data_IF_576918204691
#
_entry.id   IF_576918204691
#
_cell.length_a   1.000
_cell.length_b   1.000
_cell.length_c   1.000
_cell.angle_alpha   90.00
_cell.angle_beta   90.00
_cell.angle_gamma   90.00
#
_symmetry.space_group_name_H-M   'P 1'
#
loop_
_entity.id
_entity.type
_entity.pdbx_description
1 polymer ?
#
# COMPACT_ATOMS: atom_id res chain seq x y z
N UNK A 1 -18.02 36.20 -12.14
CA UNK A 1 -16.55 36.28 -10.79
C UNK A 1 -16.19 35.19 -9.73
N UNK A 2 -15.26 34.46 -9.49
CA UNK A 2 -14.77 33.13 -8.94
C UNK A 2 -14.89 33.69 -7.42
N UNK A 3 -16.20 32.40 -6.75
CA UNK A 3 -16.42 32.93 -5.49
C UNK A 3 -15.01 31.80 -5.06
N UNK A 4 -14.38 33.03 -4.00
CA UNK A 4 -13.17 32.57 -3.12
C UNK A 4 -13.98 31.94 -2.29
N UNK A 5 -13.51 30.41 -2.32
CA UNK A 5 -13.79 29.78 -1.04
C UNK A 5 -13.02 30.38 0.14
N UNK A 6 -13.63 30.93 1.30
CA UNK A 6 -12.28 31.22 2.19
C UNK A 6 -12.25 29.99 3.30
N UNK A 7 -11.03 29.61 3.34
CA UNK A 7 -10.52 29.07 4.47
C UNK A 7 -11.77 28.84 5.97
N UNK A 8 -12.08 27.65 5.98
CA UNK A 8 -12.62 27.56 7.51
C UNK A 8 -12.09 27.56 8.56
N UNK A 9 -11.87 29.12 9.54
CA UNK A 9 -11.39 29.24 10.68
C UNK A 9 -11.96 28.67 11.60
N UNK A 10 -12.31 27.60 11.87
CA UNK A 10 -12.69 27.04 12.98
C UNK A 10 -11.27 26.19 13.33
N UNK A 11 -11.01 26.96 15.20
CA UNK A 11 -9.73 26.70 15.80
C UNK A 11 -9.56 25.13 15.75
N UNK A 12 -8.62 24.46 15.07
CA UNK A 12 -8.12 23.06 15.43
C UNK A 12 -8.42 22.69 16.87
N UNK A 13 -9.60 21.07 16.31
CA UNK A 13 -10.08 20.79 17.77
C UNK A 13 -8.74 20.46 19.19
N UNK A 14 -9.07 20.72 20.25
CA UNK A 14 -8.23 20.65 21.23
C UNK A 14 -7.32 18.76 21.38
N UNK A 15 -6.38 18.90 21.17
CA UNK A 15 -5.69 17.92 21.54
C UNK A 15 -5.79 17.27 22.83
N UNK A 16 -6.45 15.93 23.28
CA UNK A 16 -6.59 14.89 24.46
C UNK A 16 -5.00 14.95 25.07
N UNK A 17 -5.39 14.99 25.96
CA UNK A 17 -3.82 14.29 26.69
C UNK A 17 -4.31 12.51 26.79
N UNK A 18 -2.92 11.75 27.39
CA UNK A 18 -2.95 10.38 27.66
C UNK A 18 -3.82 9.76 29.02
N UNK A 19 -3.34 10.88 29.48
CA UNK A 19 -3.63 10.78 31.01
C UNK A 19 -5.01 10.78 31.14
N UNK A 20 -6.05 11.78 30.42
CA UNK A 20 -7.29 12.16 30.61
C UNK A 20 -8.39 11.37 29.58
N UNK A 21 -7.50 10.32 28.55
CA UNK A 21 -8.39 9.85 27.67
C UNK A 21 -7.86 8.52 28.70
N UNK A 22 -7.14 8.00 29.22
CA UNK A 22 -7.31 6.76 30.13
C UNK A 22 -8.13 7.39 31.52
N UNK A 23 -8.28 7.90 31.57
CA UNK A 23 -9.57 8.55 32.97
C UNK A 23 -11.06 8.00 32.21
N UNK A 24 -11.29 8.28 31.09
CA UNK A 24 -12.48 8.33 30.40
C UNK A 24 -12.43 6.83 30.54
N UNK A 25 -11.60 6.03 29.99
CA UNK A 25 -11.38 4.03 29.55
C UNK A 25 -11.51 3.86 30.96
N UNK A 26 -11.43 4.05 31.54
CA UNK A 26 -11.55 3.30 33.14
C UNK A 26 -12.61 3.43 33.56
N UNK A 27 -13.35 4.98 33.22
CA UNK A 27 -15.07 4.89 33.69
C UNK A 27 -16.03 4.51 32.78
N UNK A 28 -15.50 4.11 31.57
CA UNK A 28 -16.45 3.34 30.67
C UNK A 28 -16.29 1.83 31.30
N UNK A 29 -15.00 1.17 31.47
CA UNK A 29 -14.70 0.05 32.31
C UNK A 29 -15.98 -0.20 32.72
N UNK A 30 -15.49 0.33 34.49
CA UNK A 30 -16.60 0.33 34.80
C UNK A 30 -18.53 0.71 34.41
N UNK A 31 -18.81 1.35 33.53
CA UNK A 31 -19.90 1.11 32.58
C UNK A 31 -19.82 -0.41 32.28
N UNK A 32 -19.32 -0.93 31.86
CA UNK A 32 -19.34 -2.39 30.95
C UNK A 32 -19.51 -3.60 31.60
N UNK A 33 -19.00 -3.17 33.11
CA UNK A 33 -18.89 -4.16 34.07
C UNK A 33 -20.15 -3.76 35.29
N UNK A 34 -20.87 -2.74 35.14
CA UNK A 34 -22.32 -2.27 35.64
C UNK A 34 -21.55 -2.01 36.84
N UNK A 35 -20.82 -1.66 37.26
CA UNK A 35 -20.25 -0.77 38.56
C UNK A 35 -20.68 0.39 38.53
N UNK A 36 -20.91 0.75 39.94
CA UNK A 36 -21.26 2.47 40.06
C UNK A 36 -20.38 3.21 40.19
N UNK A 37 -20.49 4.31 39.51
CA UNK A 37 -19.76 5.25 38.43
C UNK A 37 -19.25 5.25 37.38
N UNK A 38 -19.64 3.85 36.69
CA UNK A 38 -19.21 4.08 35.62
C UNK A 38 -20.27 4.89 34.39
N UNK A 39 -19.24 5.13 33.28
CA UNK A 39 -19.95 6.67 32.38
C UNK A 39 -19.33 5.89 30.95
N UNK A 40 -20.51 5.67 29.87
CA UNK A 40 -19.83 5.08 28.30
C UNK A 40 -18.93 6.19 28.23
N UNK A 41 -18.24 6.18 27.24
CA UNK A 41 -17.20 7.00 26.52
C UNK A 41 -17.62 7.71 25.41
N UNK A 42 -17.78 8.80 25.38
CA UNK A 42 -18.71 9.67 24.39
C UNK A 42 -17.48 10.70 24.71
N UNK A 43 -16.96 10.58 23.31
CA UNK A 43 -15.85 11.32 22.87
C UNK A 43 -15.68 11.82 21.85
N UNK A 44 -16.50 12.99 21.47
CA UNK A 44 -16.91 13.21 20.11
C UNK A 44 -16.06 14.23 19.19
N UNK A 45 -15.59 14.90 17.69
CA UNK A 45 -14.96 15.74 17.71
C UNK A 45 -14.07 16.31 18.54
N UNK A 46 -13.13 14.96 18.93
CA UNK A 46 -12.13 15.51 19.51
C UNK A 46 -10.72 14.84 18.52
N UNK A 47 -9.44 15.83 18.99
CA UNK A 47 -8.13 15.41 18.33
C UNK A 47 -7.70 14.22 19.21
N UNK A 48 -7.64 12.88 19.29
CA UNK A 48 -6.38 11.84 19.73
C UNK A 48 -5.71 11.30 18.97
N UNK A 49 -5.36 12.27 18.10
CA UNK A 49 -4.02 11.64 17.25
C UNK A 49 -2.94 11.20 18.22
N UNK A 50 -1.61 10.42 17.73
CA UNK A 50 -0.86 9.66 18.62
C UNK A 50 -0.75 9.19 19.76
N UNK A 51 -2.03 9.06 20.20
CA UNK A 51 -2.49 8.16 21.80
C UNK A 51 -2.46 6.69 21.44
N UNK A 52 -3.06 6.54 22.87
CA UNK A 52 -2.81 4.77 22.71
C UNK A 52 -4.23 3.88 23.47
N UNK A 53 -4.73 3.28 22.91
CA UNK A 53 -6.18 2.58 23.29
C UNK A 53 -6.04 1.07 23.36
N UNK A 54 -4.56 0.28 22.77
CA UNK A 54 -4.18 -0.62 22.67
C UNK A 54 -4.69 -1.69 23.46
N UNK A 55 -5.75 -2.98 23.33
CA UNK A 55 -5.77 -3.70 24.19
C UNK A 55 -7.22 -3.44 24.73
N UNK A 56 -7.47 -2.22 24.80
CA UNK A 56 -8.86 -1.44 25.38
C UNK A 56 -10.18 -2.27 25.27
N UNK A 57 -11.49 -2.36 26.13
CA UNK A 57 -12.66 -2.52 25.90
C UNK A 57 -13.57 -1.36 25.60
N UNK A 58 -13.79 -1.12 24.47
CA UNK A 58 -14.62 0.44 23.84
C UNK A 58 -15.87 0.10 23.13
N UNK A 59 -16.39 -1.24 23.80
CA UNK A 59 -17.69 -1.33 23.25
C UNK A 59 -18.50 -0.45 23.38
N UNK A 60 -19.47 -0.30 22.10
CA UNK A 60 -20.80 0.70 22.52
C UNK A 60 -20.03 2.15 22.93
N UNK A 61 -18.62 2.52 22.65
CA UNK A 61 -18.16 3.69 22.78
C UNK A 61 -18.50 4.98 21.65
N UNK A 62 -18.77 5.88 21.58
CA UNK A 62 -18.84 6.98 20.62
C UNK A 62 -17.70 7.64 20.13
N UNK A 63 -17.07 7.69 19.61
CA UNK A 63 -15.84 8.41 18.77
C UNK A 63 -16.15 9.38 17.72
N UNK A 64 -17.37 9.23 17.25
CA UNK A 64 -18.18 10.14 16.22
C UNK A 64 -17.45 11.63 16.33
N UNK A 65 -16.75 11.57 15.13
CA UNK A 65 -16.04 12.84 14.36
C UNK A 65 -14.25 12.92 14.75
N UNK A 66 -13.77 12.03 15.57
CA UNK A 66 -12.86 12.41 16.10
C UNK A 66 -11.43 11.88 14.83
N UNK A 67 -10.44 13.01 15.22
CA UNK A 67 -9.28 12.86 14.89
C UNK A 67 -8.59 11.76 15.35
N UNK A 68 -8.05 10.43 15.05
CA UNK A 68 -7.27 9.71 15.69
C UNK A 68 -6.68 8.96 14.74
N UNK A 69 -5.43 9.74 14.24
CA UNK A 69 -4.27 9.49 13.02
C UNK A 69 -3.44 8.74 14.38
N UNK A 70 -2.23 8.02 13.53
CA UNK A 70 -1.31 7.37 14.17
C UNK A 70 -1.20 7.08 15.68
N UNK A 71 -2.45 7.15 16.02
CA UNK A 71 -2.91 6.20 17.40
C UNK A 71 -2.91 4.56 17.28
N UNK A 72 -2.06 4.30 18.45
CA UNK A 72 -1.89 2.73 18.39
C UNK A 72 -3.01 2.11 19.24
N UNK A 73 -4.51 1.21 18.35
CA UNK A 73 -5.78 1.05 18.65
C UNK A 73 -5.31 -0.52 18.58
N UNK A 74 -4.05 -1.15 18.48
CA UNK A 74 -3.98 -2.82 18.46
C UNK A 74 -4.55 -3.90 19.12
N UNK A 75 -5.16 -4.41 19.26
CA UNK A 75 -6.32 -5.54 19.90
C UNK A 75 -7.20 -4.75 20.58
N UNK A 76 -7.71 -3.65 20.47
CA UNK A 76 -8.77 -2.79 21.04
C UNK A 76 -10.01 -3.46 20.68
N UNK A 77 -11.20 -3.21 21.15
CA UNK A 77 -12.17 -3.57 20.69
C UNK A 77 -13.39 -2.66 20.85
N UNK A 78 -13.97 -2.87 19.45
CA UNK A 78 -14.93 -1.41 19.25
C UNK A 78 -16.14 -1.90 18.71
N UNK A 79 -16.21 -3.15 19.19
CA UNK A 79 -17.62 -3.87 18.71
C UNK A 79 -18.76 -2.86 19.58
N UNK A 80 -20.03 -2.98 18.26
CA UNK A 80 -21.01 -1.78 18.27
C UNK A 80 -21.03 -0.22 18.89
N UNK A 81 -19.50 -0.15 18.21
CA UNK A 81 -18.57 1.41 18.62
C UNK A 81 -19.36 2.40 17.77
N UNK A 82 -19.23 3.51 17.95
CA UNK A 82 -19.55 4.49 16.81
C UNK A 82 -17.85 5.18 16.16
N UNK A 83 -17.40 4.54 15.16
CA UNK A 83 -16.23 5.20 14.55
C UNK A 83 -16.94 6.41 13.09
N UNK A 84 -18.41 6.78 13.18
CA UNK A 84 -18.58 7.62 12.24
C UNK A 84 -18.02 8.96 11.89
N UNK A 85 -17.59 9.11 10.74
CA UNK A 85 -17.12 10.02 10.07
C UNK A 85 -15.38 10.00 10.81
N UNK A 86 -14.61 9.22 11.05
CA UNK A 86 -13.70 9.24 12.06
C UNK A 86 -12.33 9.39 10.70
N UNK A 87 -11.08 10.45 11.36
CA UNK A 87 -9.94 10.39 10.77
C UNK A 87 -9.03 8.86 11.37
N UNK A 88 -8.54 8.14 10.70
CA UNK A 88 -7.99 6.90 11.65
C UNK A 88 -6.66 6.72 10.65
N UNK A 89 -6.40 7.53 9.58
CA UNK A 89 -5.40 7.49 9.29
C UNK A 89 -4.00 7.37 9.28
N UNK A 90 -3.50 6.44 8.95
CA UNK A 90 -1.67 5.61 9.68
C UNK A 90 -2.03 5.09 11.06
N UNK A 91 -3.08 4.89 11.59
CA UNK A 91 -3.27 4.44 12.87
C UNK A 91 -3.13 2.77 12.97
N UNK A 92 -2.81 2.39 13.84
CA UNK A 92 -2.42 0.60 14.39
C UNK A 92 -3.72 0.34 14.59
N UNK A 93 -4.28 -0.60 13.85
CA UNK A 93 -5.92 -1.14 14.13
C UNK A 93 -5.51 -2.53 13.92
N UNK A 94 -3.98 -3.46 14.31
CA UNK A 94 -3.49 -4.56 13.98
C UNK A 94 -4.80 -5.49 14.97
N UNK A 95 -5.43 -6.43 14.78
CA UNK A 95 -6.35 -7.25 15.17
C UNK A 95 -7.25 -6.64 16.01
N UNK A 96 -7.85 -5.27 15.86
CA UNK A 96 -8.99 -4.70 16.17
C UNK A 96 -10.21 -5.43 15.76
N UNK A 97 -11.55 -4.93 17.22
CA UNK A 97 -12.68 -5.94 16.75
C UNK A 97 -13.10 -3.98 16.82
N UNK A 98 -14.24 -4.54 15.15
CA UNK A 98 -15.35 -3.48 14.80
C UNK A 98 -16.36 -4.38 14.21
N UNK A 99 -16.38 -5.58 15.39
CA UNK A 99 -18.02 -6.54 14.74
C UNK A 99 -19.23 -5.15 14.75
N UNK A 100 -19.78 -4.99 13.89
CA UNK A 100 -20.99 -4.32 14.14
C UNK A 100 -21.02 -2.82 14.14
N UNK A 101 -19.44 -2.61 14.34
CA UNK A 101 -19.14 -1.19 14.62
C UNK A 101 -19.65 0.31 13.31
N UNK A 102 -20.51 1.40 13.47
CA UNK A 102 -20.43 2.27 12.68
C UNK A 102 -19.46 3.03 12.44
N UNK A 103 -18.80 2.31 11.28
CA UNK A 103 -17.57 3.62 10.53
C UNK A 103 -17.78 4.17 9.21
N UNK A 104 -19.16 4.62 9.29
CA UNK A 104 -19.40 5.31 7.51
C UNK A 104 -18.79 6.54 7.64
N UNK A 105 -18.36 6.70 6.77
CA UNK A 105 -17.49 7.70 5.93
C UNK A 105 -16.28 8.16 6.82
N UNK A 106 -15.98 7.15 8.01
CA UNK A 106 -14.43 7.15 8.21
C UNK A 106 -12.92 6.85 7.18
N UNK A 107 -12.34 7.69 7.69
CA UNK A 107 -11.27 7.75 6.57
C UNK A 107 -9.77 6.93 7.25
N UNK A 108 -9.63 5.63 6.63
CA UNK A 108 -8.62 4.51 7.13
C UNK A 108 -7.65 4.55 6.04
N UNK A 109 -7.17 5.45 5.78
CA UNK A 109 -5.71 5.89 4.23
C UNK A 109 -4.61 5.28 5.39
N UNK A 110 -3.94 4.41 4.40
CA UNK A 110 -2.49 3.80 4.78
C UNK A 110 -2.83 3.41 6.53
N UNK A 111 -3.65 2.67 6.89
CA UNK A 111 -3.86 1.80 8.26
C UNK A 111 -3.57 0.52 8.25
N UNK A 112 -3.36 -0.06 9.29
CA UNK A 112 -2.50 -1.44 9.61
C UNK A 112 -3.67 -1.78 10.34
N UNK A 113 -4.60 -2.59 10.02
CA UNK A 113 -5.69 -3.36 10.28
C UNK A 113 -5.36 -5.01 9.94
N UNK A 114 -4.25 -5.58 9.82
CA UNK A 114 -3.85 -6.52 9.40
C UNK A 114 -4.85 -7.73 10.76
N UNK A 115 -5.50 -9.06 10.70
CA UNK A 115 -6.00 -9.75 11.08
C UNK A 115 -7.23 -9.03 11.75
N UNK A 116 -7.60 -7.80 11.94
CA UNK A 116 -8.97 -7.07 12.55
C UNK A 116 -10.11 -7.68 11.58
N UNK A 117 -11.11 -7.40 13.12
CA UNK A 117 -12.40 -8.01 12.45
C UNK A 117 -13.08 -7.03 12.45
N UNK A 118 -14.09 -6.69 11.23
CA UNK A 118 -14.85 -5.92 10.88
C UNK A 118 -16.51 -6.21 10.60
N UNK A 119 -16.39 -8.10 10.92
CA UNK A 119 -18.07 -8.25 10.60
C UNK A 119 -18.64 -7.82 10.88
N UNK A 120 -19.54 -7.70 9.87
CA UNK A 120 -20.90 -6.81 9.94
C UNK A 120 -21.04 -5.39 10.08
N UNK A 121 -19.89 -4.71 10.08
CA UNK A 121 -19.22 -3.47 10.29
C UNK A 121 -20.57 -2.25 9.08
N UNK A 122 -20.96 -1.27 9.38
CA UNK A 122 -21.11 -0.31 8.48
C UNK A 122 -20.12 0.58 7.68
N UNK A 123 -19.72 0.53 6.42
CA UNK A 123 -18.80 0.89 5.96
C UNK A 123 -19.40 1.91 4.54
N UNK A 124 -20.41 2.38 5.21
CA UNK A 124 -21.36 3.19 3.61
C UNK A 124 -20.61 4.65 3.52
N UNK A 125 -21.40 5.16 2.54
CA UNK A 125 -21.07 7.07 2.89
C UNK A 125 -21.44 7.35 4.05
N UNK A 126 -20.97 8.33 4.63
CA UNK A 126 -21.45 8.99 6.10
C UNK A 126 -20.69 10.70 6.09
N UNK A 127 -21.53 11.63 6.67
CA UNK A 127 -21.36 13.40 6.49
C UNK A 127 -21.55 13.57 7.68
N UNK A 128 -21.01 14.99 7.92
CA UNK A 128 -21.97 16.04 8.80
C UNK A 128 -22.70 16.97 7.82
N UNK A 129 -24.25 17.01 8.15
CA UNK A 129 -24.44 18.15 7.76
C UNK A 129 -24.39 19.43 8.39
N UNK A 130 -23.92 20.21 8.05
CA UNK A 130 -23.72 21.59 8.72
C UNK A 130 -24.66 22.36 8.11
N UNK A 131 -25.25 23.54 8.74
CA UNK A 131 -26.32 24.56 8.88
C UNK A 131 -26.11 25.12 7.57
N UNK A 132 -24.94 25.44 7.18
CA UNK A 132 -24.38 26.05 5.91
C UNK A 132 -23.35 24.90 4.43
N UNK A 133 -23.35 24.27 5.01
CA UNK A 133 -22.87 23.47 3.47
C UNK A 133 -23.83 21.83 3.73
N UNK A 134 -24.06 21.22 2.75
CA UNK A 134 -24.50 20.19 2.44
C UNK A 134 -23.42 19.66 1.77
N UNK A 135 -22.28 18.33 2.30
CA UNK A 135 -21.53 17.76 2.14
C UNK A 135 -22.10 16.52 1.90
N UNK A 136 -21.87 16.44 0.66
CA UNK A 136 -22.56 14.93 -0.02
C UNK A 136 -21.45 13.82 0.75
N UNK A 137 -22.38 12.68 1.40
CA UNK A 137 -21.24 11.94 2.76
C UNK A 137 -20.27 10.99 1.72
N UNK A 138 -19.27 11.37 2.72
CA UNK A 138 -17.56 10.79 2.26
C UNK A 138 -17.84 9.19 2.61
N UNK A 139 -17.66 8.61 1.36
CA UNK A 139 -17.08 7.03 1.45
C UNK A 139 -15.82 6.66 2.25
N UNK A 140 -16.26 5.73 2.72
CA UNK A 140 -15.02 5.11 3.60
C UNK A 140 -14.02 4.49 3.05
N UNK A 141 -12.62 5.07 3.23
CA UNK A 141 -11.59 5.17 2.53
C UNK A 141 -10.65 4.68 3.18
N UNK A 142 -10.37 3.22 2.33
CA UNK A 142 -9.16 2.42 2.91
C UNK A 142 -7.87 2.93 1.99
N UNK A 143 -7.83 3.25 1.24
CA UNK A 143 -6.65 3.46 0.30
C UNK A 143 -5.08 2.99 0.96
N UNK A 144 -4.15 2.18 0.37
CA UNK A 144 -2.92 1.82 1.16
C UNK A 144 -3.01 1.29 2.34
N UNK A 145 -4.27 0.60 2.60
CA UNK A 145 -4.55 0.37 4.41
C UNK A 145 -4.10 -1.14 3.97
N UNK A 146 -3.42 -1.83 5.64
CA UNK A 146 -3.29 -3.28 5.46
C UNK A 146 -4.31 -4.02 5.81
N UNK A 147 -4.76 -4.50 4.69
CA UNK A 147 -6.06 -5.94 5.57
C UNK A 147 -5.75 -7.11 5.49
N UNK A 148 -4.43 -7.37 5.55
CA UNK A 148 -4.25 -8.81 5.09
C UNK A 148 -4.75 -9.70 6.47
N UNK A 149 -5.51 -10.92 5.79
CA UNK A 149 -6.26 -12.06 6.48
C UNK A 149 -7.29 -10.91 7.43
N UNK A 150 -7.59 -10.12 7.71
CA UNK A 150 -8.81 -8.99 8.24
C UNK A 150 -10.56 -9.90 7.74
N UNK A 151 -11.38 -9.98 8.71
CA UNK A 151 -12.44 -10.03 8.25
C UNK A 151 -13.67 -9.41 8.20
N UNK A 152 -14.06 -9.18 7.25
CA UNK A 152 -15.15 -8.11 6.68
C UNK A 152 -16.46 -8.89 6.06
N UNK A 153 -16.80 -10.03 6.47
CA UNK A 153 -17.91 -10.92 6.23
C UNK A 153 -19.27 -9.94 6.60
N UNK A 154 -20.41 -10.02 5.53
CA UNK A 154 -21.38 -9.71 5.76
C UNK A 154 -21.58 -8.02 6.16
N UNK A 155 -20.22 -7.24 5.84
CA UNK A 155 -19.79 -5.76 5.96
C UNK A 155 -21.18 -4.88 4.85
N UNK A 156 -21.36 -3.99 5.53
CA UNK A 156 -22.35 -2.77 4.48
C UNK A 156 -20.78 -1.63 3.36
N UNK A 157 -20.16 -2.19 2.40
CA UNK A 157 -19.25 -1.16 1.95
C UNK A 157 -19.55 -0.84 0.52
N UNK A 158 -20.63 0.07 0.17
CA UNK A 158 -20.96 -0.09 -1.00
C UNK A 158 -20.22 1.36 -1.13
N UNK A 159 -19.71 0.98 -2.08
CA UNK A 159 -18.71 2.32 -2.80
C UNK A 159 -17.21 2.99 -1.68
N UNK A 160 -17.25 2.13 -1.03
CA UNK A 160 -16.02 2.10 -0.35
C UNK A 160 -14.84 1.96 -1.36
N UNK A 161 -13.77 3.06 -0.70
CA UNK A 161 -12.45 2.52 -1.59
C UNK A 161 -11.40 1.81 -0.76
N UNK A 162 -11.10 1.04 -1.84
CA UNK A 162 -10.32 -0.10 -1.44
C UNK A 162 -8.50 0.25 -1.98
N UNK A 163 -8.76 1.07 -2.80
CA UNK A 163 -7.78 1.23 -4.21
C UNK A 163 -6.35 1.26 -3.24
N UNK A 164 -4.94 0.37 -4.15
CA UNK A 164 -4.31 -0.06 -3.62
C UNK A 164 -4.08 -0.31 -2.51
N UNK A 165 -4.96 -1.42 -1.48
CA UNK A 165 -5.22 -2.28 -0.22
C UNK A 165 -4.29 -3.51 -0.53
N UNK A 166 -3.91 -3.76 0.72
CA UNK A 166 -3.09 -5.11 1.17
C UNK A 166 -4.41 -5.91 1.68
N UNK A 167 -4.57 -6.84 0.80
CA UNK A 167 -6.12 -7.59 1.27
C UNK A 167 -5.73 -8.97 0.94
N UNK A 168 -4.84 -9.82 0.93
CA UNK A 168 -4.53 -10.91 0.62
C UNK A 168 -4.90 -12.00 1.94
N UNK A 169 -5.54 -12.87 1.88
CA UNK A 169 -6.75 -13.51 2.46
C UNK A 169 -7.33 -12.79 3.30
N UNK A 170 -8.35 -12.04 2.75
CA UNK A 170 -9.05 -11.48 3.24
C UNK A 170 -10.55 -12.11 3.39
N UNK A 171 -11.44 -11.89 4.36
CA UNK A 171 -12.51 -12.53 4.24
C UNK A 171 -13.66 -11.90 3.70
N UNK A 172 -14.07 -11.76 2.53
CA UNK A 172 -15.06 -10.57 2.19
C UNK A 172 -16.99 -11.28 1.96
N UNK A 173 -16.91 -12.62 2.47
CA UNK A 173 -17.96 -13.24 2.36
C UNK A 173 -19.12 -12.79 2.76
N UNK A 174 -20.23 -12.77 1.84
CA UNK A 174 -21.66 -12.14 2.35
C UNK A 174 -21.27 -10.85 1.67
N UNK A 175 -20.06 -9.77 1.67
CA UNK A 175 -20.16 -8.66 1.93
C UNK A 175 -20.73 -7.91 0.45
N UNK A 176 -21.46 -6.37 1.34
CA UNK A 176 -22.16 -5.65 0.02
C UNK A 176 -21.11 -4.23 -0.36
N UNK A 177 -20.50 -4.95 -1.52
CA UNK A 177 -19.68 -4.54 -2.30
C UNK A 177 -19.45 -3.59 -3.66
N UNK A 178 -20.61 -2.95 -3.89
CA UNK A 178 -21.42 -2.98 -5.14
C UNK A 178 -20.46 -1.32 -4.99
N UNK A 179 -20.29 -1.18 -6.11
CA UNK A 179 -19.95 -0.24 -7.13
C UNK A 179 -18.18 0.40 -5.89
N UNK A 180 -17.44 -0.41 -5.19
CA UNK A 180 -16.62 -0.58 -4.90
C UNK A 180 -15.03 -0.45 -5.15
N UNK A 181 -14.16 -0.21 -4.97
CA UNK A 181 -12.85 0.32 -5.49
C UNK A 181 -12.19 -0.28 -5.25
N UNK A 182 -11.00 -0.98 -6.27
CA UNK A 182 -9.95 -2.19 -5.70
C UNK A 182 -8.90 -2.21 -6.29
N UNK A 183 -9.03 -1.19 -7.31
CA UNK A 183 -7.77 -0.62 -8.77
C UNK A 183 -6.31 -0.60 -7.68
N UNK A 184 -5.38 -1.52 -8.24
CA UNK A 184 -4.37 -1.94 -7.95
C UNK A 184 -4.18 -2.67 -6.70
N UNK A 185 -5.28 -3.16 -5.45
CA UNK A 185 -5.49 -3.97 -4.83
C UNK A 185 -4.93 -4.98 -4.68
N UNK A 186 -4.30 -5.61 -3.42
CA UNK A 186 -3.95 -6.93 -3.53
C UNK A 186 -5.02 -8.03 -2.76
N UNK A 187 -5.53 -8.41 -3.63
CA UNK A 187 -6.67 -9.46 -2.83
C UNK A 187 -6.45 -11.39 -3.46
N UNK A 188 -5.04 -11.29 -3.35
CA UNK A 188 -4.53 -12.75 -3.17
C UNK A 188 -5.68 -14.04 -2.19
N UNK A 189 -5.64 -14.93 -2.52
CA UNK A 189 -6.13 -16.29 -1.84
C UNK A 189 -7.69 -15.35 -1.01
N UNK A 190 -8.43 -14.15 -1.71
CA UNK A 190 -9.66 -13.43 -0.78
C UNK A 190 -10.56 -14.82 -1.03
N UNK A 191 -11.47 -14.61 -0.16
CA UNK A 191 -12.79 -15.34 -0.02
C UNK A 191 -13.66 -14.54 -0.15
N UNK A 192 -14.56 -14.13 -1.71
CA UNK A 192 -15.38 -13.10 -2.15
C UNK A 192 -16.70 -14.25 -2.33
N UNK A 193 -17.03 -15.46 -1.61
CA UNK A 193 -18.36 -16.04 -2.11
C UNK A 193 -18.93 -15.60 -1.27
N UNK A 194 -20.10 -15.06 -2.06
CA UNK A 194 -21.57 -14.22 -1.94
C UNK A 194 -21.78 -12.52 -1.72
N UNK A 195 -20.18 -12.32 -2.05
CA UNK A 195 -20.01 -10.89 -1.78
C UNK A 195 -20.96 -10.33 -3.62
N UNK A 196 -21.63 -8.75 -3.37
CA UNK A 196 -21.83 -8.42 -4.07
C UNK A 196 -20.99 -7.74 -4.59
N UNK A 197 -21.01 -7.46 -6.00
CA UNK A 197 -19.52 -6.79 -6.47
C UNK A 197 -20.30 -6.16 -7.52
N UNK A 198 -21.45 -5.78 -7.84
CA UNK A 198 -21.91 -5.09 -9.11
C UNK A 198 -21.46 -3.61 -8.98
N UNK A 199 -20.81 -3.57 -10.47
CA UNK A 199 -20.25 -1.89 -10.78
C UNK A 199 -18.88 -2.05 -10.03
N UNK A 200 -18.15 -2.71 -9.51
CA UNK A 200 -16.85 -2.95 -8.33
C UNK A 200 -16.15 -2.76 -9.83
N UNK A 201 -14.84 -1.74 -9.66
CA UNK A 201 -13.36 -1.47 -10.17
C UNK A 201 -12.60 -2.62 -9.50
N UNK A 202 -12.30 -3.53 -10.23
CA UNK A 202 -11.01 -4.36 -9.98
C UNK A 202 -9.83 -4.27 -11.13
N UNK A 203 -9.75 -2.66 -11.59
CA UNK A 203 -8.51 -3.13 -12.73
C UNK A 203 -6.91 -2.79 -11.65
N UNK A 204 -6.74 -3.63 -12.36
CA UNK A 204 -4.75 -3.49 -11.97
C UNK A 204 -4.85 -4.94 -10.63
N UNK A 205 -5.59 -5.01 -10.09
CA UNK A 205 -5.58 -6.02 -8.84
C UNK A 205 -5.38 -7.41 -9.01
N UNK A 206 -4.58 -7.67 -8.14
CA UNK A 206 -3.88 -9.00 -7.95
C UNK A 206 -5.09 -9.87 -7.27
N UNK A 207 -5.58 -11.28 -7.94
CA UNK A 207 -7.02 -12.13 -7.91
C UNK A 207 -6.40 -13.64 -7.50
N UNK A 208 -4.71 -13.64 -7.60
CA UNK A 208 -4.52 -15.00 -7.53
C UNK A 208 -5.31 -15.90 -6.38
N UNK A 209 -5.71 -17.00 -6.75
CA UNK A 209 -5.81 -18.20 -5.65
C UNK A 209 -7.66 -17.63 -5.23
N UNK A 210 -8.19 -16.26 -6.01
CA UNK A 210 -9.55 -16.04 -5.94
C UNK A 210 -10.54 -17.00 -7.11
N UNK A 211 -11.62 -17.50 -6.76
CA UNK A 211 -12.99 -17.64 -7.42
C UNK A 211 -13.39 -17.05 -8.07
N UNK A 212 -12.98 -16.77 -9.98
CA UNK A 212 -13.39 -15.93 -10.31
C UNK A 212 -14.72 -16.56 -10.83
N UNK A 213 -15.45 -17.52 -10.47
CA UNK A 213 -16.71 -17.72 -10.87
C UNK A 213 -17.31 -16.96 -9.55
N UNK A 214 -17.43 -16.62 -8.99
CA UNK A 214 -17.84 -15.49 -7.37
C UNK A 214 -17.91 -14.00 -8.35
N UNK A 215 -17.29 -13.76 -8.88
CA UNK A 215 -16.98 -12.55 -9.70
C UNK A 215 -17.52 -12.46 -10.80
N UNK A 216 -17.19 -13.58 -11.65
CA UNK A 216 -17.86 -13.19 -13.40
C UNK A 216 -19.61 -13.04 -12.88
N UNK A 217 -20.06 -11.82 -13.81
CA UNK A 217 -21.42 -12.09 -14.01
C UNK A 217 -22.20 -10.64 -13.33
N UNK A 218 -21.19 -10.12 -12.61
CA UNK A 218 -21.13 -9.19 -11.27
C UNK A 218 -20.67 -7.73 -12.59
N UNK A 219 -20.52 -7.98 -13.78
CA UNK A 219 -19.91 -6.51 -14.36
C UNK A 219 -18.79 -6.32 -13.93
N UNK A 220 -17.96 -6.14 -12.89
CA UNK A 220 -16.85 -5.68 -12.81
C UNK A 220 -15.86 -5.80 -13.37
N UNK A 221 -15.07 -4.69 -13.79
CA UNK A 221 -13.75 -4.02 -14.62
C UNK A 221 -12.64 -4.99 -13.87
N UNK A 222 -12.42 -6.03 -14.72
CA UNK A 222 -10.75 -6.72 -14.40
C UNK A 222 -9.91 -6.07 -15.28
N UNK A 223 -9.77 -4.78 -15.73
CA UNK A 223 -8.73 -4.73 -16.69
C UNK A 223 -7.03 -4.94 -16.35
N UNK A 224 -6.61 -5.14 -16.98
CA UNK A 224 -4.70 -5.22 -16.32
C UNK A 224 -5.04 -6.15 -15.28
N UNK A 225 -5.95 -6.77 -14.78
CA UNK A 225 -5.86 -7.73 -13.31
C UNK A 225 -5.21 -8.68 -13.29
N UNK A 226 -4.36 -9.26 -12.47
CA UNK A 226 -3.92 -10.49 -12.54
C UNK A 226 -4.68 -11.83 -11.91
N UNK A 227 -4.86 -12.66 -12.84
CA UNK A 227 -5.51 -13.93 -12.32
C UNK A 227 -5.14 -15.56 -12.23
N UNK A 228 -5.47 -16.67 -11.72
CA UNK A 228 -4.88 -17.96 -11.85
C UNK A 228 -4.47 -18.24 -13.63
N UNK A 229 -5.77 -17.80 -14.41
CA UNK A 229 -5.45 -17.80 -15.75
C UNK A 229 -4.35 -16.66 -16.50
N UNK A 230 -3.95 -15.82 -16.24
CA UNK A 230 -3.32 -14.62 -16.66
C UNK A 230 -1.88 -14.52 -16.35
N UNK A 231 -1.46 -15.37 -15.79
CA UNK A 231 -0.34 -14.74 -14.41
C UNK A 231 1.12 -14.71 -15.27
N UNK A 232 0.94 -15.67 -16.52
CA UNK A 232 2.27 -15.15 -17.34
C UNK A 232 3.04 -16.98 -17.67
N UNK A 233 3.51 -17.04 -17.92
CA UNK A 233 4.63 -18.37 -17.81
C UNK A 233 4.90 -19.01 -16.56
N UNK A 234 4.78 -20.31 -16.79
CA UNK A 234 5.39 -20.56 -15.28
C UNK A 234 6.58 -21.57 -15.70
N UNK A 235 7.31 -21.11 -14.46
CA UNK A 235 8.52 -21.92 -14.41
C UNK A 235 8.68 -23.26 -14.54
N UNK A 236 7.54 -24.07 -14.55
CA UNK A 236 7.30 -25.43 -15.22
C UNK A 236 7.55 -25.23 -16.54
N UNK A 237 7.13 -24.19 -17.53
CA UNK A 237 7.85 -24.40 -18.64
C UNK A 237 8.71 -23.75 -19.26
N UNK A 238 9.66 -23.80 -18.41
CA UNK A 238 11.52 -24.25 -18.87
C UNK A 238 11.76 -25.38 -19.38
N UNK A 239 12.17 -25.42 -20.60
CA UNK A 239 13.36 -26.66 -20.90
C UNK A 239 14.32 -26.96 -19.57
N UNK A 240 15.15 -26.21 -19.14
CA UNK A 240 15.87 -26.51 -18.81
C UNK A 240 15.65 -26.44 -16.91
N UNK A 241 16.16 -26.87 -15.93
CA UNK A 241 15.85 -26.37 -14.77
C UNK A 241 16.71 -25.21 -14.24
N UNK A 242 16.21 -23.92 -13.60
CA UNK A 242 16.06 -22.31 -13.24
C UNK A 242 17.34 -22.53 -12.09
N UNK A 243 17.39 -23.46 -11.46
CA UNK A 243 19.09 -23.18 -10.81
C UNK A 243 20.01 -23.63 -11.74
N UNK A 244 20.10 -24.27 -12.95
CA UNK A 244 21.01 -24.18 -13.82
C UNK A 244 21.27 -23.59 -14.63
N UNK A 245 20.20 -23.27 -15.29
CA UNK A 245 20.19 -21.33 -16.04
C UNK A 245 21.29 -19.98 -15.39
N UNK A 246 20.38 -20.16 -13.64
CA UNK A 246 20.97 -19.37 -12.71
C UNK A 246 22.49 -19.55 -12.83
N UNK A 247 23.11 -20.65 -13.13
CA UNK A 247 24.40 -20.90 -12.75
C UNK A 247 25.23 -20.73 -14.27
N UNK A 248 24.66 -20.72 -15.43
CA UNK A 248 25.07 -20.46 -16.09
C UNK A 248 25.20 -19.01 -16.89
N UNK A 249 23.76 -18.56 -16.59
CA UNK A 249 23.95 -16.90 -15.63
C UNK A 249 24.92 -16.13 -15.19
N UNK A 250 25.51 -17.01 -14.61
CA UNK A 250 26.69 -16.60 -13.40
C UNK A 250 27.75 -16.40 -14.28
N UNK A 251 27.89 -17.30 -15.30
CA UNK A 251 29.18 -17.84 -15.70
C UNK A 251 29.13 -16.82 -17.03
N UNK A 252 28.15 -16.34 -17.57
CA UNK A 252 28.14 -15.45 -18.78
C UNK A 252 28.25 -14.29 -18.18
N UNK A 253 27.93 -14.11 -16.89
CA UNK A 253 28.35 -12.47 -16.22
C UNK A 253 29.94 -12.15 -15.90
N UNK A 254 30.17 -13.54 -15.71
CA UNK A 254 31.74 -13.47 -14.79
C UNK A 254 32.94 -13.67 -15.90
N UNK A 255 32.70 -14.42 -16.68
CA UNK A 255 33.29 -14.27 -18.22
C UNK A 255 32.59 -12.82 -19.51
N UNK A 256 32.28 -12.18 -19.02
CA UNK A 256 31.60 -10.93 -19.68
C UNK A 256 30.85 -11.05 -21.07
N UNK A 257 30.04 -12.15 -21.02
CA UNK A 257 29.34 -12.99 -21.84
C UNK A 257 30.22 -13.75 -22.95
N UNK A 258 31.29 -14.20 -22.42
CA UNK A 258 32.33 -15.31 -23.77
C UNK A 258 31.48 -16.94 -23.30
N UNK A 259 31.05 -17.22 -22.00
CA UNK A 259 30.69 -18.20 -21.53
C UNK A 259 29.44 -18.72 -21.05
N UNK A 260 28.98 -19.44 -20.88
CA UNK A 260 27.19 -19.57 -20.39
C UNK A 260 26.15 -18.54 -20.86
N UNK A 261 25.41 -18.35 -20.52
CA UNK A 261 23.97 -18.03 -21.22
C UNK A 261 23.67 -16.62 -20.50
N UNK A 262 22.74 -15.47 -21.14
CA UNK A 262 21.81 -14.66 -20.09
C UNK A 262 20.53 -14.92 -19.79
N UNK A 263 20.04 -15.15 -18.63
CA UNK A 263 19.03 -15.35 -18.06
C UNK A 263 17.87 -14.65 -18.72
N UNK A 264 16.79 -14.91 -19.50
CA UNK A 264 15.46 -14.38 -19.84
C UNK A 264 14.81 -15.12 -18.64
N UNK A 265 13.96 -14.32 -17.94
CA UNK A 265 12.72 -14.74 -17.54
C UNK A 265 11.27 -13.52 -17.68
N UNK A 266 11.71 -13.21 -18.99
CA UNK A 266 10.17 -12.16 -19.35
C UNK A 266 8.91 -12.80 -19.39
N UNK A 267 8.44 -12.19 -18.81
CA UNK A 267 6.72 -12.57 -19.02
C UNK A 267 6.54 -14.10 -17.84
N UNK A 268 7.65 -14.71 -16.95
CA UNK A 268 7.31 -15.48 -15.94
C UNK A 268 6.63 -15.09 -14.76
N UNK A 269 5.87 -16.30 -14.28
CA UNK A 269 5.46 -15.76 -13.25
C UNK A 269 6.59 -16.31 -11.63
N UNK A 270 6.86 -15.94 -10.87
CA UNK A 270 8.32 -16.06 -10.78
C UNK A 270 7.35 -15.83 -9.16
N UNK A 271 6.57 -15.89 -8.31
CA UNK A 271 6.06 -15.92 -7.09
C UNK A 271 5.57 -17.06 -6.62
N UNK A 272 6.02 -18.35 -7.35
CA UNK A 272 6.06 -19.76 -6.55
C UNK A 272 7.58 -19.55 -6.08
N UNK A 273 8.85 -19.36 -6.51
CA UNK A 273 10.05 -19.35 -5.71
C UNK A 273 10.30 -18.73 -4.32
N UNK A 274 9.27 -17.86 -4.03
CA UNK A 274 8.89 -17.30 -2.58
C UNK A 274 10.35 -16.43 -2.23
N UNK A 275 11.67 -16.69 -2.63
CA UNK A 275 12.81 -15.87 -1.95
C UNK A 275 13.92 -16.11 -3.03
N UNK A 276 14.52 -15.02 -3.74
CA UNK A 276 15.82 -14.90 -4.14
C UNK A 276 16.60 -13.93 -3.56
N UNK A 277 16.72 -13.67 -1.90
CA UNK A 277 17.09 -13.06 -1.05
C UNK A 277 18.92 -13.35 -1.75
N UNK A 278 19.49 -12.14 -1.40
CA UNK A 278 21.30 -12.06 -2.08
C UNK A 278 21.30 -12.90 -2.96
N UNK A 279 20.90 -13.48 -3.87
CA UNK A 279 20.74 -13.87 -5.42
C UNK A 279 21.50 -12.91 -6.41
N UNK A 280 22.92 -13.48 -6.94
CA UNK A 280 23.61 -12.87 -8.19
C UNK A 280 22.94 -12.68 -9.57
N UNK A 281 22.11 -11.59 -9.79
CA UNK A 281 21.30 -11.76 -11.20
C UNK A 281 21.90 -10.57 -12.38
N UNK A 282 22.56 -9.88 -11.73
CA UNK A 282 23.63 -8.81 -12.55
C UNK A 282 23.65 -8.96 -13.83
N UNK A 283 22.53 -8.40 -14.51
CA UNK A 283 22.03 -8.05 -16.54
C UNK A 283 21.26 -9.24 -16.54
N UNK A 284 20.23 -9.41 -15.50
CA UNK A 284 18.92 -10.38 -15.54
C UNK A 284 18.32 -9.51 -17.07
N UNK A 285 17.39 -10.99 -17.59
CA UNK A 285 16.41 -9.76 -18.33
C UNK A 285 15.22 -10.12 -17.90
N UNK A 286 14.27 -9.71 -17.78
CA UNK A 286 12.97 -10.36 -17.12
C UNK A 286 11.93 -9.09 -17.22
N UNK A 287 11.68 -8.60 -18.54
CA UNK A 287 10.25 -7.64 -18.96
C UNK A 287 9.25 -8.49 -18.43
N UNK A 288 8.23 -7.62 -18.33
CA UNK A 288 7.13 -8.26 -17.56
C UNK A 288 6.74 -9.40 -16.70
N UNK A 289 7.93 -9.23 -15.95
CA UNK A 289 8.19 -10.49 -14.95
C UNK A 289 7.12 -10.30 -13.67
N UNK A 290 6.77 -11.44 -12.61
CA UNK A 290 5.81 -10.83 -12.03
C UNK A 290 6.45 -11.91 -10.61
N UNK A 291 6.87 -10.93 -9.47
CA UNK A 291 7.55 -11.07 -8.51
C UNK A 291 7.11 -10.90 -7.16
N UNK A 292 5.32 -10.18 -6.96
CA UNK A 292 4.70 -9.85 -6.21
C UNK A 292 4.89 -10.62 -4.42
N UNK A 293 5.01 -9.71 -3.72
CA UNK A 293 5.39 -10.77 -2.49
C UNK A 293 6.59 -11.47 -2.00
N UNK A 294 7.16 -11.64 -3.50
CA UNK A 294 8.79 -12.45 -2.84
C UNK A 294 9.22 -11.59 -2.27
N UNK A 295 10.11 -12.53 -1.13
CA UNK A 295 11.55 -12.09 -0.58
C UNK A 295 12.93 -11.67 -1.34
N UNK A 296 13.12 -10.26 -1.73
CA UNK A 296 14.54 -10.33 -2.87
C UNK A 296 15.77 -9.61 -2.13
N UNK A 297 15.52 -9.31 -0.63
CA UNK A 297 16.63 -8.85 0.48
C UNK A 297 17.84 -8.56 -0.70
N UNK A 298 18.57 -7.50 -0.17
CA UNK A 298 20.09 -7.71 -0.90
C UNK A 298 20.67 -8.51 -2.27
N UNK A 299 19.52 -8.65 -2.82
CA UNK A 299 19.56 -9.29 -4.56
C UNK A 299 20.26 -8.16 -5.30
N UNK A 300 21.20 -9.13 -6.11
CA UNK A 300 22.19 -7.84 -7.58
C UNK A 300 21.45 -7.83 -8.34
N UNK A 301 20.98 -7.38 -8.80
CA UNK A 301 19.74 -6.58 -10.14
C UNK A 301 20.61 -5.47 -11.13
N UNK A 302 22.07 -5.36 -10.69
CA UNK A 302 22.78 -4.02 -11.30
C UNK A 302 22.54 -4.44 -13.17
N UNK A 303 22.34 -3.75 -13.85
CA UNK A 303 22.12 -3.43 -15.50
C UNK A 303 21.00 -4.36 -15.82
N UNK A 304 20.06 -4.72 -15.32
CA UNK A 304 19.02 -5.15 -15.55
C UNK A 304 18.09 -5.18 -16.34
N UNK A 305 17.15 -6.04 -17.25
CA UNK A 305 16.34 -4.90 -17.86
C UNK A 305 14.91 -5.77 -17.79
N UNK A 306 13.90 -4.64 -16.50
CA UNK A 306 13.17 -5.41 -15.83
C UNK A 306 11.96 -4.42 -16.22
N UNK A 307 11.74 -3.79 -17.55
CA UNK A 307 10.26 -3.20 -18.04
C UNK A 307 9.46 -3.76 -17.59
N UNK A 308 7.91 -2.73 -17.02
CA UNK A 308 7.11 -3.58 -16.78
C UNK A 308 6.82 -4.62 -15.91
N UNK A 309 7.67 -4.95 -15.10
CA UNK A 309 7.75 -5.99 -14.46
C UNK A 309 6.82 -5.91 -12.92
N UNK A 310 6.37 -6.67 -12.85
CA UNK A 310 5.84 -6.36 -10.60
C UNK A 310 6.41 -7.10 -9.79
N UNK A 311 6.60 -6.02 -8.85
CA UNK A 311 7.22 -5.58 -7.88
C UNK A 311 6.24 -5.62 -6.41
N UNK A 312 4.95 -5.34 -6.91
CA UNK A 312 4.42 -4.97 -5.71
C UNK A 312 4.57 -5.77 -4.31
N UNK A 313 4.70 -5.22 -3.06
CA UNK A 313 4.51 -6.12 -1.90
C UNK A 313 5.63 -6.64 -1.52
N UNK A 314 6.91 -6.79 -2.91
CA UNK A 314 8.34 -7.84 -2.71
C UNK A 314 8.96 -6.60 -1.30
N UNK A 315 9.80 -7.65 -0.67
CA UNK A 315 10.96 -7.18 0.40
C UNK A 315 12.33 -7.10 -0.38
N UNK A 316 12.53 -5.42 -0.90
CA UNK A 316 13.66 -5.55 -1.50
C UNK A 316 14.91 -4.56 -1.18
N UNK A 317 14.53 -4.71 0.91
CA UNK A 317 15.57 -4.05 1.08
C UNK A 317 17.25 -4.26 0.96
N UNK A 318 17.95 -3.13 0.41
CA UNK A 318 19.45 -3.47 0.21
C UNK A 318 19.47 -3.92 -1.43
N UNK A 319 18.46 -3.97 -1.98
CA UNK A 319 18.92 -4.46 -2.72
C UNK A 319 19.14 -3.36 -3.94
N UNK A 320 20.30 -4.29 -4.78
CA UNK A 320 21.28 -3.44 -5.87
C UNK A 320 20.79 -2.83 -7.42
N UNK A 321 19.89 -2.18 -7.79
CA UNK A 321 19.26 -1.80 -8.69
C UNK A 321 19.94 -0.60 -9.78
N UNK A 322 21.23 -0.53 -9.51
CA UNK A 322 22.01 0.30 -10.16
C UNK A 322 21.90 -0.10 -12.19
N UNK A 323 21.69 0.99 -12.60
CA UNK A 323 21.88 1.02 -14.09
C UNK A 323 20.77 0.30 -14.59
N UNK A 324 19.69 0.08 -14.08
CA UNK A 324 18.51 -1.06 -14.45
C UNK A 324 17.41 -0.55 -15.16
N UNK A 325 17.14 -0.59 -15.65
CA UNK A 325 15.73 -0.36 -16.90
C UNK A 325 14.44 -0.99 -15.85
N UNK A 326 13.93 0.32 -15.45
CA UNK A 326 12.91 -0.14 -14.53
C UNK A 326 11.42 0.51 -14.88
N UNK A 327 11.59 0.80 -16.04
CA UNK A 327 10.40 1.84 -16.62
C UNK A 327 8.84 1.00 -16.97
N UNK A 328 8.22 1.64 -16.40
CA UNK A 328 6.91 1.01 -15.99
C UNK A 328 6.44 -0.26 -14.95
N UNK A 329 7.40 -0.50 -14.37
CA UNK A 329 7.29 -1.25 -13.19
C UNK A 329 6.26 -1.36 -12.18
N UNK A 330 6.07 -1.50 -11.82
CA UNK A 330 5.02 -1.89 -10.23
C UNK A 330 5.84 -2.05 -9.26
N UNK A 331 5.91 -0.64 -8.09
CA UNK A 331 6.64 -1.02 -6.69
C UNK A 331 5.53 -1.03 -5.87
N UNK A 332 4.64 -0.63 -5.70
CA UNK A 332 3.58 -0.21 -4.98
C UNK A 332 3.67 -1.30 -3.63
N UNK A 333 3.46 -0.69 -2.42
CA UNK A 333 3.82 -1.13 -1.01
C UNK A 333 5.43 -2.22 -1.09
N UNK A 334 5.80 -2.21 -1.76
CA UNK A 334 7.49 -2.85 -1.76
C UNK A 334 8.19 -2.13 -0.64
N UNK A 335 9.08 -3.17 -0.17
CA UNK A 335 10.05 -2.54 0.73
C UNK A 335 11.45 -2.44 0.15
N UNK A 336 11.76 -1.10 -0.08
CA UNK A 336 13.11 -0.81 -0.95
C UNK A 336 13.94 -0.15 -0.19
N UNK A 337 13.94 -0.26 1.42
CA UNK A 337 14.73 0.38 2.49
C UNK A 337 16.33 0.03 1.95
N UNK A 338 16.95 1.40 2.09
CA UNK A 338 18.50 0.79 1.96
C UNK A 338 19.05 0.24 0.28
N UNK A 339 18.14 0.17 -0.51
CA UNK A 339 17.87 0.07 -1.62
C UNK A 339 18.53 0.76 -2.69
N UNK A 340 20.03 0.25 -3.58
CA UNK A 340 20.42 1.41 -4.53
C UNK A 340 20.34 1.33 -5.71
N UNK A 341 19.78 2.65 -6.55
CA UNK A 341 19.39 2.72 -7.69
C UNK A 341 20.45 3.67 -8.46
N UNK A 342 22.00 4.01 -8.20
CA UNK A 342 22.44 4.96 -8.73
C UNK A 342 23.34 4.56 -9.64
N UNK A 343 23.63 5.54 -10.99
CA UNK A 343 24.54 4.93 -11.50
C UNK A 343 26.05 3.88 -11.36
N UNK A 344 25.97 3.48 -12.69
CA UNK A 344 27.03 2.69 -12.18
C UNK A 344 28.11 3.64 -13.70
N UNK A 345 29.17 3.91 -13.25
CA UNK A 345 30.43 4.16 -14.30
C UNK A 345 31.35 3.19 -14.85
N UNK A 346 31.61 3.60 -15.91
CA UNK A 346 32.53 2.63 -16.80
C UNK A 346 33.44 4.00 -17.67
N UNK A 347 34.85 3.14 -18.15
CA UNK A 347 35.30 3.70 -19.52
C UNK A 347 34.62 3.26 -20.97
N UNK A 348 34.75 3.84 -21.30
CA UNK A 348 34.24 3.70 -22.92
C UNK A 348 34.75 4.83 -24.12
N UNK A 349 36.01 4.21 -24.59
CA UNK A 349 36.54 4.98 -25.58
C UNK A 349 37.84 5.98 -25.31
N UNK A 350 38.01 6.06 -24.32
CA UNK A 350 38.63 6.95 -23.06
C UNK A 350 38.09 7.78 -22.67
N UNK A 351 36.74 7.73 -22.16
CA UNK A 351 35.46 8.84 -22.09
C UNK A 351 35.02 8.04 -20.56
N UNK A 352 35.21 8.75 -19.36
CA UNK A 352 33.67 8.29 -18.43
C UNK A 352 32.44 8.29 -18.66
N UNK A 353 31.96 7.43 -18.80
CA UNK A 353 30.01 7.22 -18.97
C UNK A 353 29.48 6.77 -18.06
N UNK A 354 28.17 7.36 -17.67
CA UNK A 354 27.52 6.91 -16.61
C UNK A 354 26.38 6.17 -17.74
N UNK A 355 26.05 5.04 -16.48
CA UNK A 355 24.58 4.13 -17.03
C UNK A 355 23.60 4.15 -15.81
N UNK A 356 22.25 5.28 -16.33
CA UNK A 356 22.20 5.49 -15.03
C UNK A 356 20.33 4.85 -14.51
N UNK A 357 19.74 4.69 -13.64
CA UNK A 357 18.43 4.11 -13.54
C UNK A 357 17.45 4.82 -13.85
N UNK A 358 16.88 3.87 -14.90
CA UNK A 358 15.48 4.46 -15.50
C UNK A 358 14.18 3.85 -14.80
N UNK A 359 13.09 4.48 -14.35
CA UNK A 359 11.87 4.19 -13.83
C UNK A 359 10.47 4.89 -14.26
N UNK A 360 10.82 5.64 -15.36
CA UNK A 360 9.87 6.48 -16.11
C UNK A 360 8.46 5.72 -16.52
N UNK A 361 7.32 6.34 -15.64
CA UNK A 361 5.95 5.74 -15.35
C UNK A 361 5.94 4.52 -14.71
N UNK A 362 6.93 4.51 -13.89
CA UNK A 362 6.76 3.34 -12.86
C UNK A 362 5.69 3.76 -11.38
N UNK A 363 5.05 2.73 -10.81
CA UNK A 363 4.15 3.37 -9.94
C UNK A 363 4.69 2.65 -8.71
N UNK A 364 4.96 3.35 -7.63
CA UNK A 364 5.44 3.25 -6.57
C UNK A 364 4.60 3.77 -5.26
N UNK A 365 3.51 3.58 -5.86
CA UNK A 365 2.39 4.53 -4.29
C UNK A 365 2.54 3.25 -3.26
N UNK A 366 2.77 4.39 -2.13
CA UNK A 366 2.93 3.41 -1.00
C UNK A 366 4.40 2.84 -0.58
N UNK A 367 5.47 2.95 -1.76
CA UNK A 367 6.54 2.12 -1.38
C UNK A 367 7.35 2.84 -0.51
N UNK A 368 8.15 1.86 0.65
CA UNK A 368 8.88 2.39 1.49
C UNK A 368 9.83 2.10 1.18
N UNK A 369 10.60 3.45 0.65
CA UNK A 369 12.03 3.79 -0.05
C UNK A 369 13.47 4.64 1.31
N UNK A 370 12.92 4.42 2.79
CA UNK A 370 13.63 4.95 2.86
C UNK A 370 15.08 4.36 3.27
N UNK A 371 16.09 5.88 3.27
CA UNK A 371 17.13 5.44 3.14
C UNK A 371 17.90 4.72 1.76
N UNK A 372 17.05 4.56 1.00
CA UNK A 372 17.59 4.25 -0.36
C UNK A 372 18.23 5.66 -1.28
N UNK A 373 18.95 5.20 -2.52
CA UNK A 373 20.02 5.73 -3.41
C UNK A 373 19.32 6.08 -4.55
N UNK A 374 18.71 7.07 -4.87
CA UNK A 374 18.14 7.40 -5.99
C UNK A 374 18.98 8.21 -7.00
N UNK A 375 20.41 8.19 -6.86
CA UNK A 375 21.22 9.42 -7.33
C UNK A 375 21.13 9.28 -9.16
N UNK A 376 20.68 10.59 -9.07
CA UNK A 376 20.79 10.76 -11.16
C UNK A 376 19.62 9.90 -11.59
N UNK A 377 18.42 9.43 -11.00
CA UNK A 377 17.50 8.05 -11.52
C UNK A 377 16.14 8.86 -12.21
N UNK A 378 15.63 8.57 -13.01
CA UNK A 378 15.03 9.23 -13.54
C UNK A 378 13.33 8.40 -12.66
N UNK A 379 12.76 9.37 -12.72
CA UNK A 379 11.65 9.09 -12.23
C UNK A 379 9.69 10.11 -12.93
N UNK A 380 10.34 9.84 -14.58
CA UNK A 380 9.58 11.04 -15.01
C UNK A 380 8.26 10.36 -15.40
N UNK A 381 7.21 11.28 -15.28
CA UNK A 381 5.72 10.46 -15.51
C UNK A 381 4.94 9.47 -14.60
N UNK A 382 6.30 9.22 -13.59
CA UNK A 382 6.19 7.75 -11.93
C UNK A 382 4.90 8.20 -11.38
N UNK A 383 4.04 7.16 -10.40
CA UNK A 383 3.22 7.66 -9.72
C UNK A 383 3.94 7.35 -8.39
N UNK A 384 4.21 8.00 -7.44
CA UNK A 384 4.95 8.08 -6.15
C UNK A 384 4.08 8.39 -4.96
N UNK A 385 2.68 8.77 -5.35
CA UNK A 385 1.91 9.11 -3.96
C UNK A 385 2.42 8.35 -3.01
N UNK A 386 1.73 8.79 -1.99
CA UNK A 386 2.05 7.92 -0.46
C UNK A 386 3.82 7.60 -0.59
N UNK A 387 4.42 7.30 -1.27
CA UNK A 387 5.80 6.82 -1.20
C UNK A 387 6.79 7.24 -0.08
N UNK A 388 7.65 6.62 0.76
CA UNK A 388 8.34 7.28 1.62
C UNK A 388 9.78 7.27 1.17
N UNK A 389 10.16 8.69 0.68
CA UNK A 389 11.80 8.76 0.93
C UNK A 389 12.12 9.57 1.80
N UNK A 390 11.62 8.84 3.05
CA UNK A 390 12.51 9.87 4.17
C UNK A 390 14.11 9.02 4.05
N UNK A 391 14.98 10.35 4.23
CA UNK A 391 16.92 10.05 4.27
C UNK A 391 17.22 9.85 2.82
N UNK A 392 16.22 9.48 1.93
CA UNK A 392 16.85 9.05 0.34
C UNK A 392 18.01 9.73 -0.15
N UNK A 393 19.32 9.44 -0.76
CA UNK A 393 19.82 10.33 -1.48
C UNK A 393 19.23 10.53 -2.81
N UNK A 394 18.23 11.45 -2.78
CA UNK A 394 17.97 11.95 -4.30
C UNK A 394 18.49 12.84 -5.56
N UNK A 395 20.06 12.91 -4.99
CA UNK A 395 20.64 13.77 -5.55
C UNK A 395 20.99 13.28 -7.55
N UNK A 396 20.67 14.99 -8.24
CA UNK A 396 20.12 14.74 -9.37
C UNK A 396 19.04 13.95 -9.90
N UNK A 397 18.42 13.49 -9.31
CA UNK A 397 17.14 13.06 -10.01
C UNK A 397 16.05 13.63 -10.49
N UNK A 398 15.24 12.94 -11.56
CA UNK A 398 14.46 13.52 -12.06
C UNK A 398 13.15 12.91 -11.77
N UNK A 399 12.35 14.04 -11.63
CA UNK A 399 10.88 13.53 -10.83
C UNK A 399 9.85 14.52 -12.04
N UNK A 400 10.04 14.96 -12.94
CA UNK A 400 9.29 15.77 -13.92
C UNK A 400 7.96 14.94 -14.55
N UNK A 401 7.24 15.45 -14.40
CA UNK A 401 5.44 14.97 -14.18
C UNK A 401 5.26 13.47 -13.32
N UNK A 402 5.94 14.08 -12.73
CA UNK A 402 6.14 12.68 -11.37
C UNK A 402 4.94 12.92 -10.62
N UNK A 403 3.53 12.12 -10.11
CA UNK A 403 2.83 12.80 -9.29
C UNK A 403 3.66 12.00 -7.63
N UNK A 404 3.48 13.14 -6.92
CA UNK A 404 4.50 13.39 -5.58
C UNK A 404 3.19 13.35 -4.57
N UNK A 405 1.92 13.33 -4.55
CA UNK A 405 0.93 13.75 -3.80
C UNK A 405 0.73 12.97 -2.87
N UNK A 406 1.39 13.70 -1.21
CA UNK A 406 1.39 12.64 0.22
C UNK A 406 2.44 12.10 0.08
N UNK A 407 3.92 12.22 -0.40
CA UNK A 407 4.92 11.83 -0.62
C UNK A 407 5.58 12.27 0.95
N UNK A 408 6.46 11.43 1.29
CA UNK A 408 7.93 11.79 2.46
C UNK A 408 8.84 11.79 2.17
N UNK A 409 9.46 13.41 2.16
CA UNK A 409 10.92 13.67 1.85
C UNK A 409 12.07 14.30 3.00
N UNK A 410 11.52 13.88 3.82
CA UNK A 410 11.46 14.50 5.22
C UNK A 410 12.97 13.67 5.82
N UNK A 411 14.24 14.57 5.57
CA UNK A 411 15.67 14.57 5.81
C UNK A 411 15.96 13.91 4.28
N UNK A 412 15.53 13.94 3.46
CA UNK A 412 16.00 14.00 1.80
C UNK A 412 17.23 14.46 1.14
N UNK A 413 18.14 14.10 0.79
CA UNK A 413 19.20 14.79 -0.12
C UNK A 413 18.26 15.01 -1.47
N UNK A 414 18.18 16.34 -1.94
CA UNK A 414 17.35 16.96 -3.08
C UNK A 414 18.25 17.49 -3.80
N UNK A 415 19.19 17.85 -4.10
CA UNK A 415 20.62 18.46 -4.33
C UNK A 415 20.36 18.37 -5.85
N UNK A 416 20.11 19.03 -6.69
CA UNK A 416 20.09 18.87 -8.37
C UNK A 416 19.30 18.40 -8.81
N UNK A 417 18.31 17.73 -8.41
CA UNK A 417 16.55 16.93 -8.07
C UNK A 417 15.86 18.20 -9.16
N UNK A 418 15.02 17.44 -9.85
CA UNK A 418 14.48 18.13 -10.88
C UNK A 418 12.73 17.81 -10.43
N UNK A 419 11.95 18.95 -10.07
CA UNK A 419 10.34 18.78 -10.00
C UNK A 419 9.97 19.50 -10.24
N UNK A 420 8.57 19.63 -10.80
CA UNK A 420 7.60 20.45 -11.32
C UNK A 420 7.20 21.00 -10.02
N UNK A 421 7.32 20.58 -9.11
CA UNK A 421 6.85 21.23 -7.45
C UNK A 421 7.60 20.93 -6.45
N UNK A 422 8.74 21.73 -6.25
CA UNK A 422 9.57 21.12 -4.97
C UNK A 422 8.63 20.59 -4.10
N UNK A 423 8.88 19.45 -3.56
CA UNK A 423 8.57 18.72 -2.42
C UNK A 423 8.74 19.43 -0.70
N UNK A 424 7.77 19.41 -0.02
CA UNK A 424 8.07 20.09 1.59
C UNK A 424 9.08 18.80 2.23
N UNK A 425 10.53 19.31 2.46
CA UNK A 425 11.56 18.44 3.45
C UNK A 425 11.42 18.63 4.58
#
# INVERSE_FOLDING_TARGET
MPVTSQPNNSPPPQQMSQSYLDEMVELHKKFMEGRVGGRRAVLRKLNLSGLSLKNRDLRQADFSGCIMRDMDLSGANFREASLYACDLCNANLNKTVFVRADLRGARIESADLAGANLDNADLRAGGFTTAESFNPGQNVNFRGANLAGARLSGTLATNADFSDAIMSKIDLTGADLRGARFEGADLTEADVKGAQLMGANMRSTILTGVRLDDIRGSGVDLTDSITDENVGKSLKDLDTPLAKLIKEHRNWVATVGKEGKQLDLSGYDLRVLLSLSGEKLTALKAVGARWCGMDMTDIQLQSATLEQSDFRSCFLRGADFRATNLKKARFSHADLRNADFSPLYFEAGGQKRASVCTMDGSNMRYANCAGAKFIKTSFKDSDLAYADFTGCDLSGADFTGANIENAKFKGAQIEGAKFDTPPAT
#
